data_IF_315228919527
#
_entry.id   IF_315228919527
#
_cell.length_a   1.000
_cell.length_b   1.000
_cell.length_c   1.000
_cell.angle_alpha   90.00
_cell.angle_beta   90.00
_cell.angle_gamma   90.00
#
_symmetry.space_group_name_H-M   'P 1'
#
loop_
_entity.id
_entity.type
_entity.pdbx_description
1 polymer ?
#
# COMPACT_ATOMS: atom_id res chain seq x y z
N UNK A 1 -15.74 23.50 25.37
CA UNK A 1 -15.81 24.08 23.99
C UNK A 1 -14.96 23.54 23.26
N UNK A 2 -13.82 22.80 23.18
CA UNK A 2 -13.79 22.07 22.53
C UNK A 2 -13.61 20.92 21.44
N UNK A 3 -14.46 19.55 21.85
CA UNK A 3 -14.67 18.93 21.94
C UNK A 3 -15.91 19.04 20.33
N UNK A 4 -16.84 19.96 20.75
CA UNK A 4 -17.79 20.31 19.47
C UNK A 4 -17.02 20.85 18.37
N UNK A 5 -16.46 22.01 18.25
CA UNK A 5 -15.52 22.16 17.16
C UNK A 5 -14.96 21.11 16.37
N UNK A 6 -14.33 20.34 17.36
CA UNK A 6 -13.38 19.40 16.85
C UNK A 6 -14.65 18.31 15.73
N UNK A 7 -15.65 18.27 16.72
CA UNK A 7 -16.29 17.33 15.70
C UNK A 7 -17.29 18.13 14.46
N UNK A 8 -17.06 19.12 14.77
CA UNK A 8 -17.70 20.20 13.56
C UNK A 8 -16.59 20.19 12.40
N UNK A 9 -15.65 20.13 12.75
CA UNK A 9 -14.22 20.34 11.63
C UNK A 9 -14.31 19.26 10.85
N UNK A 10 -14.63 17.60 11.84
CA UNK A 10 -14.55 16.78 10.85
C UNK A 10 -15.38 16.36 10.10
N UNK A 11 -16.69 16.42 10.37
CA UNK A 11 -18.16 16.37 9.86
C UNK A 11 -17.97 17.53 8.11
N UNK A 12 -17.78 18.31 8.84
CA UNK A 12 -17.13 19.84 7.27
C UNK A 12 -15.96 18.90 6.60
N UNK A 13 -14.97 18.28 6.71
CA UNK A 13 -14.25 17.51 6.22
C UNK A 13 -14.58 16.36 5.39
N UNK A 14 -15.12 15.51 5.97
CA UNK A 14 -15.87 14.18 5.47
C UNK A 14 -16.70 14.98 4.66
N UNK A 15 -17.40 16.23 4.52
CA UNK A 15 -18.41 16.29 3.94
C UNK A 15 -17.67 16.87 2.62
N UNK A 16 -16.46 17.71 2.61
CA UNK A 16 -15.62 18.80 1.81
C UNK A 16 -15.36 17.21 0.90
N UNK A 17 -14.81 16.08 1.42
CA UNK A 17 -13.91 15.06 1.23
C UNK A 17 -14.92 14.14 0.26
N UNK A 18 -15.52 13.90 0.49
CA UNK A 18 -16.93 13.13 -0.80
C UNK A 18 -17.51 13.99 -1.24
N UNK A 19 -17.57 15.14 -1.75
CA UNK A 19 -17.76 16.11 -2.63
C UNK A 19 -16.16 15.87 -3.78
N UNK A 20 -15.36 16.40 -3.18
CA UNK A 20 -13.88 16.33 -3.86
C UNK A 20 -14.02 15.10 -4.24
N UNK A 21 -14.02 14.23 -4.13
CA UNK A 21 -13.72 12.52 -4.37
C UNK A 21 -14.49 12.15 -5.25
N UNK A 22 -15.75 12.62 -5.69
CA UNK A 22 -16.99 12.23 -6.16
C UNK A 22 -16.27 13.16 -7.77
N UNK A 23 -15.94 14.59 -7.55
CA UNK A 23 -14.90 15.41 -8.52
C UNK A 23 -14.28 14.59 -9.16
N UNK A 24 -13.14 14.27 -8.21
CA UNK A 24 -11.85 13.82 -8.63
C UNK A 24 -12.10 12.82 -9.45
N UNK A 25 -12.81 11.63 -8.86
CA UNK A 25 -13.13 10.60 -10.03
C UNK A 25 -13.90 10.88 -11.37
N UNK A 26 -15.07 11.73 -11.71
CA UNK A 26 -15.52 12.29 -13.03
C UNK A 26 -14.19 12.85 -13.42
N UNK A 27 -13.76 13.68 -13.09
CA UNK A 27 -12.83 14.52 -13.86
C UNK A 27 -11.30 13.55 -14.37
N UNK A 28 -11.29 12.20 -13.88
CA UNK A 28 -9.84 11.57 -13.66
C UNK A 28 -8.83 11.89 -12.96
N UNK A 29 -8.83 12.60 -11.96
CA UNK A 29 -7.79 12.99 -11.17
C UNK A 29 -7.74 12.56 -9.49
N UNK A 30 -8.41 11.33 -10.26
CA UNK A 30 -8.94 9.98 -8.82
C UNK A 30 -8.69 8.86 -9.46
N UNK A 31 -7.48 7.65 -9.24
CA UNK A 31 -8.31 6.62 -9.74
C UNK A 31 -7.25 5.37 -9.07
N UNK A 32 -7.39 4.35 -9.33
CA UNK A 32 -6.76 3.37 -8.82
C UNK A 32 -5.67 3.16 -9.25
N UNK A 33 -4.51 2.11 -8.67
CA UNK A 33 -3.32 1.66 -9.14
C UNK A 33 -3.69 1.44 -10.68
N UNK A 34 -2.19 1.52 -11.65
CA UNK A 34 -2.14 1.42 -12.91
C UNK A 34 -1.65 -0.11 -12.88
N UNK A 35 -2.63 -1.20 -14.08
CA UNK A 35 -2.15 -2.35 -14.63
C UNK A 35 -0.92 -2.53 -14.28
N UNK A 36 0.19 -1.44 -15.20
CA UNK A 36 1.65 -1.83 -15.63
C UNK A 36 2.47 -1.68 -13.87
N UNK A 37 1.95 -0.76 -13.00
CA UNK A 37 2.04 -0.88 -11.89
C UNK A 37 2.34 -1.81 -11.11
N UNK A 38 0.93 -2.43 -10.98
CA UNK A 38 0.66 -4.08 -10.45
C UNK A 38 1.63 -5.63 -11.38
N UNK A 39 2.02 -4.91 -12.70
CA UNK A 39 2.71 -5.93 -13.01
C UNK A 39 4.11 -6.10 -12.52
N UNK A 40 4.71 -4.85 -12.43
CA UNK A 40 6.13 -3.88 -12.37
C UNK A 40 6.56 -5.30 -10.82
N UNK A 41 5.50 -4.77 -9.88
CA UNK A 41 5.60 -5.49 -8.74
C UNK A 41 5.21 -7.15 -8.92
N UNK A 42 4.91 -7.94 -9.87
CA UNK A 42 4.47 -9.53 -9.59
C UNK A 42 5.69 -9.60 -9.36
N UNK A 43 7.27 -9.20 -9.86
CA UNK A 43 8.45 -9.95 -9.91
C UNK A 43 8.94 -9.78 -9.03
N UNK A 44 8.66 -9.15 -8.17
CA UNK A 44 9.21 -8.21 -7.08
C UNK A 44 8.84 -8.80 -5.28
N UNK A 45 9.35 -10.00 -4.78
CA UNK A 45 9.11 -10.67 -3.61
C UNK A 45 9.52 -10.19 -2.68
N UNK A 46 8.92 -10.08 -1.18
CA UNK A 46 9.09 -10.24 0.45
C UNK A 46 8.46 -10.72 1.35
N UNK A 47 9.42 -11.91 1.69
CA UNK A 47 8.64 -12.69 2.61
C UNK A 47 7.74 -14.21 1.63
N UNK A 48 8.32 -14.35 0.60
CA UNK A 48 7.92 -15.25 -0.47
C UNK A 48 6.53 -14.66 -0.91
N UNK A 49 5.85 -13.62 -1.02
CA UNK A 49 4.87 -13.13 -1.69
C UNK A 49 5.30 -12.12 -2.46
N UNK A 50 4.83 -11.70 -3.71
CA UNK A 50 4.65 -10.60 -4.49
C UNK A 50 4.51 -9.82 -3.74
N UNK A 51 4.86 -8.22 -4.53
CA UNK A 51 4.92 -7.27 -3.66
C UNK A 51 3.47 -6.46 -3.96
N UNK A 52 3.56 -7.29 -5.37
CA UNK A 52 2.27 -6.59 -5.67
C UNK A 52 0.54 -7.24 -5.15
N UNK A 53 0.66 -8.51 -4.26
CA UNK A 53 -0.22 -8.86 -3.54
C UNK A 53 -0.09 -8.42 -2.40
N UNK A 54 0.99 -7.77 -1.44
CA UNK A 54 1.22 -7.40 -0.62
C UNK A 54 0.76 -5.67 -0.70
N UNK A 55 0.86 -4.97 -1.29
CA UNK A 55 0.20 -3.89 -1.45
C UNK A 55 -0.93 -3.77 -1.85
N UNK A 56 -1.89 -4.76 -2.28
CA UNK A 56 -3.41 -4.88 -2.67
C UNK A 56 -4.15 -5.41 -1.33
N UNK A 57 -2.91 -6.49 -0.63
CA UNK A 57 -3.79 -6.98 0.92
C UNK A 57 -3.35 -5.98 1.67
N UNK A 58 -4.24 -4.74 2.02
CA UNK A 58 -4.56 -3.71 3.45
C UNK A 58 -4.14 -4.62 4.75
N UNK A 59 -4.34 -5.58 4.86
CA UNK A 59 -4.28 -6.72 6.19
C UNK A 59 -2.98 -7.29 6.61
N UNK A 60 -2.27 -6.83 5.45
CA UNK A 60 -1.05 -7.83 5.83
C UNK A 60 -0.13 -6.66 5.70
N UNK A 61 0.06 -5.52 5.65
CA UNK A 61 0.74 -4.27 6.26
C UNK A 61 0.13 -3.51 7.51
N UNK A 62 -0.98 -4.04 8.39
CA UNK A 62 -1.57 -3.59 9.85
C UNK A 62 -1.60 -2.28 9.41
N UNK A 63 -2.15 -1.49 8.55
CA UNK A 63 -2.09 -0.02 8.35
C UNK A 63 -1.16 0.48 8.55
N UNK A 64 0.43 0.01 8.70
CA UNK A 64 1.48 0.84 8.61
C UNK A 64 1.84 1.37 6.65
N UNK A 65 1.28 2.65 6.39
CA UNK A 65 1.27 3.97 5.29
C UNK A 65 3.13 3.27 4.97
N UNK A 66 3.85 3.63 6.13
CA UNK A 66 5.99 4.16 5.17
C UNK A 66 5.51 2.67 4.37
N UNK A 67 5.35 1.58 5.41
CA UNK A 67 5.79 -0.28 4.28
C UNK A 67 5.00 -0.49 2.86
N UNK A 68 3.93 0.13 2.95
CA UNK A 68 3.10 0.16 1.33
C UNK A 68 3.64 1.43 0.58
N UNK A 69 4.45 2.55 1.23
CA UNK A 69 4.78 4.00 0.71
C UNK A 69 6.24 2.78 0.22
N UNK A 70 7.00 2.22 0.72
CA UNK A 70 8.06 1.55 0.28
C UNK A 70 7.73 0.45 -0.92
N UNK A 71 6.76 -0.06 -0.76
CA UNK A 71 6.59 -1.06 -2.21
C UNK A 71 6.16 -0.40 -3.01
N UNK A 72 4.62 0.54 -3.42
CA UNK A 72 4.79 1.19 -4.19
C UNK A 72 5.98 1.48 -5.35
N UNK A 73 6.59 1.89 -4.42
CA UNK A 73 8.05 2.85 -5.64
C UNK A 73 8.96 1.88 -6.47
N UNK A 74 8.81 0.36 -5.74
CA UNK A 74 9.72 -1.02 -6.18
C UNK A 74 8.75 -1.16 -7.78
N UNK A 75 7.35 -0.49 -8.22
CA UNK A 75 7.13 -0.64 -9.06
C UNK A 75 6.83 0.69 -10.49
N UNK A 76 7.66 1.48 -9.74
CA UNK A 76 7.62 3.02 -10.35
C UNK A 76 8.95 2.77 -11.81
N UNK A 77 9.65 1.50 -12.08
CA UNK A 77 10.63 1.49 -13.11
C UNK A 77 11.85 2.92 -13.20
N UNK A 78 11.25 3.43 -13.88
CA UNK A 78 12.54 4.90 -14.09
C UNK A 78 11.92 6.30 -13.35
N UNK A 79 10.66 6.42 -13.40
CA UNK A 79 10.16 7.61 -12.94
C UNK A 79 10.83 7.81 -11.41
N UNK A 80 10.77 9.38 -11.38
CA UNK A 80 11.38 10.37 -10.36
C UNK A 80 10.25 10.08 -9.19
N UNK A 81 10.15 9.72 -7.98
CA UNK A 81 9.63 9.65 -6.94
C UNK A 81 10.07 10.36 -5.74
N UNK A 82 9.11 10.79 -4.69
CA UNK A 82 9.26 11.00 -3.41
C UNK A 82 8.69 10.56 -2.32
N UNK A 83 9.32 9.94 -1.50
CA UNK A 83 9.23 9.21 -0.17
C UNK A 83 8.44 10.06 0.93
N UNK A 84 6.99 10.75 0.95
CA UNK A 84 6.57 11.93 1.61
C UNK A 84 5.89 11.39 2.94
N UNK A 85 6.37 11.80 4.24
CA UNK A 85 6.03 11.85 5.82
C UNK A 85 5.04 13.23 6.00
N UNK A 86 3.79 13.31 6.17
CA UNK A 86 3.13 14.54 6.41
C UNK A 86 2.01 14.04 7.52
N UNK A 87 1.48 15.52 8.10
CA UNK A 87 0.24 15.08 8.90
C UNK A 87 -0.96 15.81 7.86
N UNK A 88 -1.80 14.66 7.93
CA UNK A 88 -2.73 15.15 7.17
C UNK A 88 -4.09 15.34 7.94
N UNK A 89 -5.38 16.03 7.32
CA UNK A 89 -6.35 16.30 7.99
C UNK A 89 -7.48 14.93 8.01
N UNK A 90 -7.19 14.07 7.32
CA UNK A 90 -8.09 12.59 6.86
C UNK A 90 -7.61 11.76 8.62
N UNK A 91 -6.79 12.03 9.49
CA UNK A 91 -5.76 11.52 10.80
C UNK A 91 -6.12 12.73 11.73
N UNK A 92 -5.67 14.25 11.45
CA UNK A 92 -5.64 14.52 12.64
C UNK A 92 -6.95 15.51 12.88
N UNK A 93 -8.10 15.52 12.10
CA UNK A 93 -9.04 15.87 12.17
C UNK A 93 -10.22 14.98 12.83
N UNK A 94 -9.73 13.45 12.60
CA UNK A 94 -10.49 12.28 13.44
C UNK A 94 -10.14 11.89 14.22
N UNK A 95 -11.76 12.39 14.89
CA UNK A 95 -11.96 12.37 16.69
C UNK A 95 -11.72 10.63 16.97
N UNK A 96 -11.39 9.79 16.21
CA UNK A 96 -11.25 8.26 16.86
C UNK A 96 -10.09 8.67 16.63
N UNK A 97 -9.08 9.34 16.65
CA UNK A 97 -7.26 9.26 16.95
C UNK A 97 -7.09 9.98 17.77
N UNK A 98 -6.59 9.84 18.92
CA UNK A 98 -7.18 10.00 20.53
C UNK A 98 -5.15 11.14 21.23
N UNK A 99 -4.51 10.57 20.46
CA UNK A 99 -3.06 11.53 20.91
C UNK A 99 -2.53 12.56 20.33
N UNK A 100 -3.03 13.30 20.67
CA UNK A 100 -2.95 15.10 20.31
C UNK A 100 -1.97 15.87 21.54
N UNK A 101 -0.94 14.73 21.92
CA UNK A 101 -0.14 15.11 22.75
C UNK A 101 1.18 14.49 22.08
N UNK A 102 1.19 14.19 20.84
CA UNK A 102 2.41 13.72 19.99
C UNK A 102 2.21 15.05 18.95
N UNK A 103 2.89 15.75 18.60
CA UNK A 103 3.22 16.67 17.82
C UNK A 103 2.95 16.32 16.14
N UNK A 104 3.17 15.12 16.09
CA UNK A 104 3.02 14.58 14.71
C UNK A 104 2.07 13.14 14.73
N UNK A 105 0.94 13.40 15.23
CA UNK A 105 0.17 12.14 15.73
C UNK A 105 -0.83 11.96 14.58
N UNK A 106 -0.69 13.04 13.42
CA UNK A 106 -1.23 12.75 12.07
C UNK A 106 -0.72 12.46 11.33
N UNK A 107 0.27 11.76 11.36
CA UNK A 107 1.41 11.44 10.54
C UNK A 107 0.95 10.57 9.39
N UNK A 108 1.05 10.50 7.73
CA UNK A 108 0.58 9.94 7.45
C UNK A 108 2.00 9.68 6.08
N UNK A 109 2.41 8.39 5.19
CA UNK A 109 3.14 8.02 4.53
C UNK A 109 2.22 7.82 3.26
N UNK A 110 3.22 8.97 2.32
CA UNK A 110 2.71 8.93 0.79
C UNK A 110 3.66 8.92 -0.44
N UNK A 111 3.22 8.51 -1.29
CA UNK A 111 4.54 8.72 -2.82
C UNK A 111 3.96 9.81 -3.77
N UNK A 112 4.92 10.76 -3.77
CA UNK A 112 4.34 11.50 -5.11
C UNK A 112 5.57 10.70 -6.10
N UNK A 113 4.92 10.56 -7.36
CA UNK A 113 5.79 10.02 -8.67
C UNK A 113 5.35 11.64 -9.33
N UNK A 114 6.42 11.54 -10.50
CA UNK A 114 6.74 12.36 -11.35
C UNK A 114 7.01 11.63 -12.69
N UNK A 115 5.80 11.58 -13.21
CA UNK A 115 6.18 10.75 -14.76
C UNK A 115 6.87 11.60 -16.02
N UNK A 116 7.07 10.80 -16.88
CA UNK A 116 8.10 11.76 -17.98
C UNK A 116 7.05 12.59 -18.67
N UNK A 117 6.30 12.81 -18.54
CA UNK A 117 5.24 13.71 -19.35
C UNK A 117 5.19 15.10 -18.00
N UNK A 118 6.22 15.05 -17.07
CA UNK A 118 5.93 15.87 -16.33
C UNK A 118 4.74 16.49 -14.48
N UNK A 119 4.24 15.45 -15.32
CA UNK A 119 2.64 15.26 -13.96
C UNK A 119 3.24 14.39 -12.72
N UNK A 120 2.30 14.61 -11.60
CA UNK A 120 2.77 14.59 -10.45
C UNK A 120 1.56 13.77 -9.49
N UNK A 121 1.84 12.36 -9.03
CA UNK A 121 0.65 11.89 -8.57
C UNK A 121 0.77 11.55 -7.29
N UNK A 122 0.36 11.58 -6.28
CA UNK A 122 -0.07 11.06 -4.86
C UNK A 122 -0.39 9.61 -4.66
N UNK A 123 0.25 8.55 -4.30
CA UNK A 123 0.03 7.43 -4.41
C UNK A 123 -0.29 7.26 -2.57
N UNK A 124 -1.44 7.20 -2.27
CA UNK A 124 -1.88 7.79 -0.86
C UNK A 124 -2.17 6.06 -0.49
N UNK A 125 -1.85 5.37 -0.33
CA UNK A 125 -0.89 4.11 0.12
C UNK A 125 -2.33 3.24 1.12
N UNK A 126 -2.92 4.00 2.31
CA UNK A 126 -3.75 3.78 3.19
C UNK A 126 -5.23 4.20 2.13
N UNK A 127 -5.48 4.94 1.12
CA UNK A 127 -6.68 4.56 0.84
C UNK A 127 -6.44 3.74 -0.15
N UNK A 128 -5.54 3.46 -0.58
CA UNK A 128 -5.05 2.43 -2.41
C UNK A 128 -4.81 3.59 -3.39
N UNK A 129 -5.25 4.74 -3.49
CA UNK A 129 -5.72 5.51 -4.31
C UNK A 129 -4.52 6.17 -5.32
N UNK A 130 -4.14 6.61 -6.06
CA UNK A 130 -3.78 7.58 -6.92
C UNK A 130 -4.04 8.58 -7.10
N UNK A 131 -3.83 9.96 -6.92
CA UNK A 131 -4.46 11.20 -6.78
C UNK A 131 -3.75 12.02 -7.54
N UNK A 132 -4.21 13.15 -8.22
CA UNK A 132 -3.44 14.41 -8.89
C UNK A 132 -3.11 15.13 -7.70
N UNK A 133 -0.93 15.29 -7.98
CA UNK A 133 -0.80 16.01 -6.50
C UNK A 133 -1.16 16.97 -5.94
N UNK A 134 -1.84 18.36 -6.53
CA UNK A 134 -2.74 19.80 -6.66
C UNK A 134 -3.86 18.92 -5.96
N UNK A 135 -5.01 18.25 -6.36
CA UNK A 135 -5.99 17.94 -5.70
C UNK A 135 -5.54 17.38 -4.16
N UNK A 136 -4.81 16.07 -4.17
CA UNK A 136 -4.63 15.65 -3.28
C UNK A 136 -4.58 16.83 -1.51
N UNK A 137 -3.62 17.75 -2.32
CA UNK A 137 -3.31 18.71 -1.45
C UNK A 137 -4.09 19.67 -0.75
N UNK A 138 -5.36 20.19 -2.30
CA UNK A 138 -6.28 20.55 -1.73
C UNK A 138 -7.33 19.92 -0.84
N UNK A 139 -7.42 18.21 -1.23
CA UNK A 139 -8.19 17.07 -0.42
C UNK A 139 -7.29 17.32 1.10
N UNK A 140 -6.52 16.64 1.65
CA UNK A 140 -5.38 16.56 2.74
C UNK A 140 -4.93 17.46 3.52
N UNK A 141 -4.46 18.87 2.91
CA UNK A 141 -3.91 19.43 3.49
C UNK A 141 -2.50 18.92 4.05
N UNK A 142 -1.72 18.29 3.25
CA UNK A 142 -0.80 17.67 4.01
C UNK A 142 0.18 19.00 4.82
N UNK A 143 0.74 18.58 5.75
CA UNK A 143 2.05 19.34 6.50
C UNK A 143 2.80 18.42 6.77
N UNK A 144 4.23 18.62 5.61
CA UNK A 144 5.47 17.74 5.28
C UNK A 144 6.39 17.73 6.56
N UNK A 145 6.37 16.62 7.08
CA UNK A 145 7.00 16.67 8.22
C UNK A 145 8.57 16.32 7.59
N UNK A 146 8.74 15.34 6.67
CA UNK A 146 9.99 14.43 6.05
C UNK A 146 9.55 14.03 4.50
N UNK A 147 11.20 14.28 3.88
CA UNK A 147 10.73 13.77 2.41
C UNK A 147 11.91 13.11 2.36
N UNK A 148 11.97 12.27 1.39
CA UNK A 148 13.06 11.24 1.49
C UNK A 148 12.90 11.21 -0.36
N UNK A 149 14.09 11.37 -0.80
CA UNK A 149 13.98 11.29 -2.40
C UNK A 149 14.38 9.90 -2.90
N UNK A 150 14.14 9.64 -4.36
CA UNK A 150 14.33 8.02 -4.95
C UNK A 150 16.01 7.99 -4.55
N UNK A 151 16.89 8.47 -4.45
CA UNK A 151 18.12 7.84 -3.95
C UNK A 151 18.56 7.36 -2.07
N UNK A 152 17.87 8.75 -1.24
CA UNK A 152 17.61 7.97 -0.09
C UNK A 152 16.30 7.04 0.22
N UNK A 153 15.55 6.98 -0.83
CA UNK A 153 14.58 5.57 -0.13
C UNK A 153 15.14 4.32 -0.71
N UNK A 154 16.02 4.60 -1.54
CA UNK A 154 16.08 3.50 -2.58
C UNK A 154 17.57 2.70 -1.51
N UNK A 155 18.07 3.67 -0.71
CA UNK A 155 19.23 3.34 -0.01
C UNK A 155 19.16 3.06 1.65
N UNK A 156 17.88 2.72 1.73
CA UNK A 156 16.87 1.68 2.96
C UNK A 156 17.06 0.29 2.73
N UNK A 157 17.31 0.12 3.97
CA UNK A 157 18.04 -1.65 4.09
C UNK A 157 16.40 -2.80 3.59
N UNK A 158 15.48 -1.94 4.10
CA UNK A 158 14.10 -2.87 3.75
C UNK A 158 13.89 -2.98 2.26
N UNK A 159 14.35 -1.49 1.77
CA UNK A 159 14.33 -1.46 -0.33
C UNK A 159 15.14 -2.38 -0.82
N UNK A 160 17.05 -2.60 0.30
CA UNK A 160 17.77 -3.59 -1.11
C UNK A 160 17.14 -5.30 -0.19
N UNK A 161 16.76 -4.93 0.60
CA UNK A 161 16.27 -6.34 1.11
C UNK A 161 15.12 -7.17 0.34
N UNK A 162 13.97 -6.49 0.17
CA UNK A 162 13.07 -6.92 -1.21
C UNK A 162 13.32 -7.14 -2.51
N UNK A 163 14.84 -6.26 -2.80
CA UNK A 163 15.05 -6.27 -4.30
C UNK A 163 16.04 -7.40 -3.80
N UNK A 164 16.46 -8.04 -3.34
CA UNK A 164 17.40 -9.02 -3.05
C UNK A 164 16.56 -10.65 -2.53
N UNK A 165 15.19 -10.37 -2.30
CA UNK A 165 14.88 -11.56 -2.17
C UNK A 165 14.49 -13.03 -3.34
N UNK A 166 14.85 -14.33 -3.13
CA UNK A 166 14.30 -15.26 -4.20
C UNK A 166 13.80 -15.83 -3.58
N UNK A 167 12.78 -16.10 -4.37
CA UNK A 167 11.25 -16.80 -4.25
C UNK A 167 11.54 -18.30 -4.13
N UNK A 168 12.60 -19.02 -4.79
CA UNK A 168 12.96 -20.40 -4.81
C UNK A 168 13.31 -20.86 -3.22
N UNK A 169 13.93 -19.65 -2.54
CA UNK A 169 14.12 -20.00 -1.09
C UNK A 169 12.79 -19.99 -0.20
N UNK A 170 11.91 -18.37 -0.37
CA UNK A 170 11.20 -18.22 0.25
C UNK A 170 9.88 -18.65 0.34
N UNK A 171 9.47 -19.58 -1.14
CA UNK A 171 8.05 -19.76 -1.35
C UNK A 171 8.00 -21.08 -0.01
N UNK A 172 8.83 -21.65 0.59
CA UNK A 172 8.16 -22.72 1.25
C UNK A 172 7.36 -22.45 2.44
N UNK A 173 7.04 -21.00 2.62
CA UNK A 173 6.55 -20.60 3.87
C UNK A 173 4.93 -20.53 3.36
N UNK A 174 5.26 -20.58 2.07
CA UNK A 174 3.52 -20.04 1.24
C UNK A 174 2.66 -20.92 1.76
N UNK A 175 2.18 -22.52 1.74
CA UNK A 175 1.37 -23.25 2.04
C UNK A 175 0.41 -22.63 3.77
N UNK A 176 1.99 -22.15 4.56
CA UNK A 176 0.59 -21.38 6.00
C UNK A 176 0.15 -20.02 5.31
N UNK A 177 1.11 -18.68 5.13
CA UNK A 177 0.77 -17.91 4.90
C UNK A 177 -0.34 -17.77 3.53
N UNK A 178 -0.31 -17.91 2.28
CA UNK A 178 -1.32 -18.03 1.39
C UNK A 178 -2.89 -18.57 1.59
N UNK A 179 -2.90 -19.09 2.68
CA UNK A 179 -4.24 -19.20 3.36
C UNK A 179 -4.98 -18.69 3.79
N UNK A 180 -4.48 -17.18 4.68
CA UNK A 180 -4.80 -16.32 5.33
C UNK A 180 -4.59 -14.95 4.32
N UNK A 181 -3.56 -14.37 3.19
CA UNK A 181 -4.16 -13.82 2.12
C UNK A 181 -5.45 -13.86 1.35
N UNK A 182 -5.91 -15.23 1.08
CA UNK A 182 -6.54 -15.37 0.37
C UNK A 182 -8.45 -15.20 1.48
N UNK A 183 -7.98 -15.39 2.53
CA UNK A 183 -9.29 -15.06 3.37
C UNK A 183 -9.35 -13.17 3.40
N UNK A 184 -8.19 -12.67 3.38
CA UNK A 184 -8.02 -11.24 3.34
C UNK A 184 -9.07 -10.77 2.26
N UNK A 185 -8.57 -11.74 1.29
CA UNK A 185 -8.95 -11.28 -0.72
C UNK A 185 -10.55 -11.57 -0.43
N UNK A 186 -10.94 -12.28 0.45
CA UNK A 186 -12.14 -12.88 0.01
C UNK A 186 -13.49 -11.51 0.95
N UNK A 187 -12.79 -11.19 2.27
CA UNK A 187 -13.11 -9.88 3.23
C UNK A 187 -12.68 -9.01 2.96
N UNK A 188 -11.98 -8.42 1.96
CA UNK A 188 -11.28 -7.02 2.14
C UNK A 188 -12.19 -6.46 1.33
N UNK A 189 -11.79 -4.87 1.53
CA UNK A 189 -12.55 -3.76 0.74
C UNK A 189 -13.06 -3.83 -0.77
N UNK A 190 -13.68 -3.16 -1.17
CA UNK A 190 -14.31 -3.78 -2.92
C UNK A 190 -13.45 -2.99 -3.44
N UNK A 191 -12.62 -2.02 -3.37
CA UNK A 191 -11.57 -1.03 -4.65
C UNK A 191 -10.42 -1.65 -5.25
N UNK A 192 -10.31 -2.96 -4.10
CA UNK A 192 -9.06 -3.56 -4.61
C UNK A 192 -8.69 -5.43 -4.83
N UNK A 193 -10.22 -5.86 -4.27
CA UNK A 193 -10.70 -6.96 -4.03
C UNK A 193 -10.02 -7.90 -5.33
N UNK A 194 -10.86 -7.74 -6.35
CA UNK A 194 -10.76 -8.08 -7.59
C UNK A 194 -9.19 -8.52 -8.36
N UNK A 195 -8.50 -7.57 -8.09
CA UNK A 195 -7.23 -7.53 -8.83
C UNK A 195 -6.48 -8.34 -7.68
N UNK A 196 -6.49 -8.12 -6.18
CA UNK A 196 -5.74 -8.91 -5.37
C UNK A 196 -5.85 -10.32 -5.33
N UNK A 197 -7.55 -11.21 -6.18
CA UNK A 197 -7.89 -12.09 -6.06
C UNK A 197 -6.92 -12.58 -7.33
N UNK A 198 -6.62 -11.94 -8.14
CA UNK A 198 -6.43 -12.25 -9.66
C UNK A 198 -5.03 -12.43 -9.22
N UNK A 199 -3.99 -11.55 -8.97
CA UNK A 199 -3.09 -11.51 -8.41
C UNK A 199 -2.50 -12.34 -7.88
N UNK A 200 -3.36 -12.73 -6.96
CA UNK A 200 -3.16 -14.81 -6.38
C UNK A 200 -3.26 -15.98 -6.78
N UNK A 201 -4.22 -15.62 -7.77
CA UNK A 201 -4.32 -16.42 -9.15
C UNK A 201 -3.51 -16.90 -9.77
N UNK A 202 -2.65 -15.51 -10.68
CA UNK A 202 -1.65 -15.64 -10.96
C UNK A 202 -0.61 -16.30 -10.30
N UNK A 203 0.19 -15.66 -8.87
CA UNK A 203 0.88 -16.40 -8.49
C UNK A 203 0.75 -17.67 -8.04
N UNK A 204 -0.13 -18.00 -7.97
CA UNK A 204 -0.49 -19.95 -7.62
C UNK A 204 -0.29 -20.80 -8.75
N UNK A 205 -0.45 -20.11 -9.84
CA UNK A 205 -0.39 -20.74 -11.12
C UNK A 205 1.47 -20.56 -11.40
N UNK A 206 2.04 -20.04 -11.44
CA UNK A 206 3.58 -19.68 -11.40
C UNK A 206 4.23 -20.52 -11.14
N UNK A 207 3.85 -20.09 -9.53
CA UNK A 207 4.98 -21.53 -9.06
C UNK A 207 4.58 -22.82 -8.28
N UNK A 208 3.89 -23.29 -9.39
CA UNK A 208 2.85 -24.61 -9.30
C UNK A 208 2.63 -25.00 -7.62
N UNK A 209 1.44 -23.97 -6.62
CA UNK A 209 1.71 -23.75 -5.59
C UNK A 209 0.92 -24.89 -4.85
N UNK A 210 0.00 -25.85 -5.84
CA UNK A 210 -0.42 -27.25 -5.42
C UNK A 210 0.54 -28.47 -4.99
N UNK A 211 1.77 -28.24 -6.12
CA UNK A 211 2.79 -28.97 -5.81
C UNK A 211 3.89 -28.67 -4.81
N UNK A 212 4.39 -27.22 -4.32
CA UNK A 212 4.51 -26.96 -3.19
C UNK A 212 3.90 -27.40 -2.15
N UNK A 213 2.65 -27.38 -1.90
CA UNK A 213 1.95 -28.00 -0.82
C UNK A 213 2.25 -29.27 -0.65
N UNK A 214 2.01 -29.99 -1.73
CA UNK A 214 2.19 -32.12 -1.24
C UNK A 214 3.59 -31.82 -1.07
N UNK A 215 4.98 -31.26 -1.50
CA UNK A 215 6.32 -31.26 -1.40
C UNK A 215 6.30 -30.99 0.28
N UNK A 216 5.76 -29.88 0.29
CA UNK A 216 6.09 -29.22 2.63
C UNK A 216 5.81 -29.99 3.19
N UNK A 217 4.35 -30.96 2.55
CA UNK A 217 3.51 -32.13 3.61
C UNK A 217 4.13 -33.26 3.68
N UNK A 218 4.90 -33.54 2.85
CA UNK A 218 5.80 -35.04 2.69
C UNK A 218 7.02 -34.42 3.07
N UNK A 219 8.13 -33.84 3.48
CA UNK A 219 9.43 -33.65 4.18
C UNK A 219 8.88 -33.14 5.41
N UNK A 220 7.93 -32.73 6.07
CA UNK A 220 6.92 -32.74 7.26
C UNK A 220 6.71 -33.91 7.75
N UNK A 221 6.27 -35.09 6.84
CA UNK A 221 5.94 -36.27 7.34
C UNK A 221 7.16 -37.16 7.47
N UNK A 222 8.10 -37.01 6.66
CA UNK A 222 9.95 -37.51 6.67
C UNK A 222 10.32 -36.91 8.31
N UNK A 223 10.11 -36.03 8.60
CA UNK A 223 10.40 -35.38 10.01
C UNK A 223 9.78 -35.40 10.92
N UNK A 224 8.88 -36.43 10.58
CA UNK A 224 7.72 -36.72 12.40
C UNK A 224 7.01 -35.71 12.80
N UNK A 225 6.85 -34.60 11.74
CA UNK A 225 6.09 -33.47 12.10
C UNK A 225 5.12 -33.53 11.62
N UNK A 226 3.80 -34.32 11.89
CA UNK A 226 2.63 -34.77 11.52
C UNK A 226 2.10 -36.06 12.36
#
# INVERSE_FOLDING_TARGET
MSVYLDKLKWELYKKKKSILFSYGIKMGLIHSYEVELIENLRHIYYGGLPASILLLCHKMCNGHCYDRGLLVTLGFGDDDFKLVDADIDGITLNPKFIDKDDEHYGNHCFVERTKKDGTTWVYDTSLGMVIEKSFYYLMERPKVTKVNDKQATMAFCDYKDIKRADIEKDKYVLPIILPFVEEYAKNGKTFYSEALKEEIAIFKQEIDYDGLCKEVDEDMRKKGIR
#
